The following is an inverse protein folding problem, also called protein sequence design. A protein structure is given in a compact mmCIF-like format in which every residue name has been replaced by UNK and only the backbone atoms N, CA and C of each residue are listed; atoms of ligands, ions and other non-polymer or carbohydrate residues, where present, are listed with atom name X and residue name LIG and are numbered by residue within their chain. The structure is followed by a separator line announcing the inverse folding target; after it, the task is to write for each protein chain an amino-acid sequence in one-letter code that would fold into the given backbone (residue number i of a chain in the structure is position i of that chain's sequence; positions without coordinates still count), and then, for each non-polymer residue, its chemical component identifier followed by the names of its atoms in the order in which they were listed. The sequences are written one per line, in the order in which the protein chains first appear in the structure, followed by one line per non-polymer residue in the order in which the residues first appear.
data_IF_757786233555
#
_entry.id   IF_757786233555
#
_cell.length_a   1.000
_cell.length_b   1.000
_cell.length_c   1.000
_cell.angle_alpha   90.00
_cell.angle_beta   90.00
_cell.angle_gamma   90.00
#
_symmetry.space_group_name_H-M   'P 1'
#
loop_
_entity.id
_entity.type
_entity.pdbx_description
1 polymer ?
#
# COMPACT_ATOMS: atom_id res chain seq x y z
N UNK A 1 5.21 -3.38 12.45
CA UNK A 1 4.72 -3.87 11.47
C UNK A 1 4.01 -5.60 12.03
N UNK A 2 4.39 -6.08 13.12
CA UNK A 2 4.25 -7.82 13.96
C UNK A 2 2.42 -7.54 14.17
N UNK A 3 2.06 -6.49 14.39
CA UNK A 3 0.28 -6.17 14.97
C UNK A 3 -0.42 -6.18 13.63
N UNK A 4 0.18 -5.04 12.81
CA UNK A 4 -0.66 -5.01 11.58
C UNK A 4 -0.80 -6.27 10.71
N UNK A 5 0.09 -7.05 10.84
CA UNK A 5 0.21 -8.00 9.31
C UNK A 5 -0.35 -9.63 10.33
N UNK A 6 -0.69 -9.22 11.56
CA UNK A 6 -1.42 -10.50 11.98
C UNK A 6 -3.33 -9.82 12.02
N UNK A 7 -3.21 -8.35 12.01
CA UNK A 7 -4.51 -8.13 12.01
C UNK A 7 -5.09 -8.78 10.48
N UNK A 8 -4.44 -8.23 9.10
CA UNK A 8 -4.69 -8.80 7.71
C UNK A 8 -4.83 -10.23 7.72
N UNK A 9 -3.75 -11.19 8.47
CA UNK A 9 -4.01 -12.65 8.27
C UNK A 9 -5.03 -13.09 8.91
N UNK A 10 -5.57 -12.24 10.00
CA UNK A 10 -7.23 -12.49 10.75
C UNK A 10 -8.27 -12.37 9.67
N UNK A 11 -8.20 -11.39 9.52
CA UNK A 11 -9.12 -10.81 8.43
C UNK A 11 -9.34 -12.04 7.05
N UNK A 12 -8.42 -11.61 6.27
CA UNK A 12 -8.23 -12.63 5.54
C UNK A 12 -8.63 -14.44 5.56
N UNK A 13 -8.08 -14.65 6.87
CA UNK A 13 -8.67 -15.96 7.30
C UNK A 13 -10.23 -16.41 7.88
N UNK A 14 -10.82 -15.62 7.84
CA UNK A 14 -12.15 -14.84 8.46
C UNK A 14 -12.83 -14.97 7.32
N UNK A 15 -12.36 -14.31 5.72
CA UNK A 15 -12.68 -14.70 4.70
C UNK A 15 -12.83 -15.91 4.22
N UNK A 16 -12.14 -17.26 5.14
CA UNK A 16 -12.36 -18.49 3.91
C UNK A 16 -10.93 -18.79 3.20
N UNK A 17 -9.70 -18.10 3.91
CA UNK A 17 -8.39 -18.34 3.58
C UNK A 17 -7.96 -19.13 4.39
N UNK A 18 -6.66 -19.38 3.72
CA UNK A 18 -5.84 -20.20 4.62
C UNK A 18 -4.41 -19.67 4.19
N UNK A 19 -3.00 -19.37 5.06
CA UNK A 19 -2.31 -19.21 4.68
C UNK A 19 -1.25 -20.47 4.28
N UNK A 20 -0.18 -19.58 3.58
CA UNK A 20 0.28 -20.91 2.32
C UNK A 20 1.62 -20.17 2.66
N UNK A 21 2.58 -21.18 2.60
CA UNK A 21 4.02 -21.17 2.80
C UNK A 21 4.52 -21.13 0.74
N UNK A 22 5.29 -19.87 1.20
CA UNK A 22 6.59 -19.35 0.03
C UNK A 22 7.65 -20.05 0.10
N UNK A 23 8.65 -20.14 -0.98
CA UNK A 23 9.90 -19.51 -0.84
C UNK A 23 10.26 -18.26 -0.93
N UNK A 24 11.17 -17.91 0.29
CA UNK A 24 11.53 -16.53 0.15
C UNK A 24 12.10 -16.33 -1.00
N UNK A 25 11.74 -14.89 -1.71
CA UNK A 25 12.95 -14.18 -2.28
C UNK A 25 13.06 -12.65 -1.55
N UNK A 26 14.22 -12.58 -2.13
CA UNK A 26 15.37 -11.81 -1.18
C UNK A 26 14.95 -10.54 -0.76
N UNK A 27 14.16 -9.85 -2.28
CA UNK A 27 13.79 -8.20 -2.58
C UNK A 27 11.97 -8.76 -2.29
N UNK A 28 11.18 -10.03 -2.36
CA UNK A 28 10.23 -9.60 -2.48
C UNK A 28 9.54 -10.07 -0.62
N UNK A 29 8.70 -9.11 -0.10
CA UNK A 29 7.59 -9.65 0.73
C UNK A 29 6.59 -9.64 0.98
N UNK A 30 5.74 -11.19 0.79
CA UNK A 30 4.52 -11.37 0.87
C UNK A 30 3.79 -12.14 1.76
N UNK A 31 2.62 -12.16 1.46
CA UNK A 31 1.71 -12.92 2.46
C UNK A 31 0.78 -13.72 1.37
N UNK A 32 0.83 -14.74 1.45
CA UNK A 32 0.31 -15.54 0.73
C UNK A 32 -0.77 -16.72 0.81
N UNK A 33 -2.14 -16.59 0.11
CA UNK A 33 -3.43 -17.05 0.96
C UNK A 33 -3.85 -18.06 -0.14
N UNK A 34 -4.71 -19.06 0.16
CA UNK A 34 -5.08 -20.06 -0.83
C UNK A 34 -6.50 -20.09 -0.53
N UNK A 35 -7.20 -19.72 -1.44
CA UNK A 35 -8.97 -20.17 -1.18
C UNK A 35 -9.90 -21.16 -0.62
N UNK A 36 -10.19 -22.01 0.73
CA UNK A 36 -10.51 -23.02 1.47
C UNK A 36 -12.29 -23.08 1.24
N UNK A 37 -12.85 -21.66 1.41
CA UNK A 37 -14.44 -21.64 1.13
C UNK A 37 -14.92 -20.78 -0.27
N UNK A 38 -16.23 -21.20 -0.46
CA UNK A 38 -16.44 -20.26 -1.85
C UNK A 38 -17.32 -19.35 -1.06
N UNK A 39 -17.91 -19.01 -0.33
CA UNK A 39 -18.62 -18.19 0.03
C UNK A 39 -18.05 -17.27 1.40
N UNK A 40 -17.92 -16.55 1.14
CA UNK A 40 -17.80 -15.17 2.33
C UNK A 40 -18.60 -14.28 2.87
N UNK A 41 -18.71 -13.25 3.37
CA UNK A 41 -19.42 -12.62 3.84
C UNK A 41 -18.30 -11.46 4.44
N UNK A 42 -18.42 -10.57 3.94
CA UNK A 42 -17.50 -8.86 4.10
C UNK A 42 -18.33 -8.38 5.06
N UNK A 43 -17.82 -7.96 6.63
CA UNK A 43 -18.74 -6.47 7.10
C UNK A 43 -17.00 -5.73 7.39
N UNK A 44 -17.87 -4.93 7.97
CA UNK A 44 -16.72 -3.55 8.54
C UNK A 44 -15.97 -3.42 9.68
N UNK A 45 -16.28 -4.58 10.55
CA UNK A 45 -15.41 -5.28 11.21
C UNK A 45 -14.17 -5.94 10.31
N UNK A 46 -14.12 -6.74 9.83
CA UNK A 46 -13.02 -7.35 8.96
C UNK A 46 -12.53 -6.32 8.12
N UNK A 47 -13.05 -5.32 7.49
CA UNK A 47 -12.75 -4.61 6.46
C UNK A 47 -11.62 -3.18 7.54
N UNK A 48 -12.22 -2.97 8.66
CA UNK A 48 -10.88 -2.41 9.93
C UNK A 48 -9.71 -3.28 10.41
N UNK A 49 -9.91 -4.88 10.15
CA UNK A 49 -8.71 -5.50 10.24
C UNK A 49 -7.73 -5.03 9.17
N UNK A 50 -8.18 -4.57 8.32
CA UNK A 50 -7.06 -4.25 6.64
C UNK A 50 -5.98 -3.02 6.65
N UNK A 51 -6.52 -2.39 8.02
CA UNK A 51 -5.45 -0.54 7.91
C UNK A 51 -4.03 -1.02 7.43
N UNK A 52 -4.04 0.08 7.15
CA UNK A 52 -2.20 0.82 6.47
C UNK A 52 -2.02 2.14 7.19
N UNK A 53 -0.69 1.70 7.90
CA UNK A 53 -0.40 3.29 9.14
C UNK A 53 -0.09 3.88 8.47
N UNK A 54 -0.03 3.89 6.42
CA UNK A 54 0.36 5.62 6.05
C UNK A 54 -1.06 5.82 5.44
N UNK A 55 -2.28 5.18 5.66
CA UNK A 55 -3.46 6.19 5.17
C UNK A 55 -3.93 6.64 6.46
N UNK A 56 -3.61 6.65 7.64
CA UNK A 56 -3.87 7.27 8.83
C UNK A 56 -2.71 8.52 8.95
N UNK A 57 -2.21 8.31 7.95
CA UNK A 57 -1.17 9.67 8.64
C UNK A 57 -1.76 11.15 7.48
N UNK A 58 -1.81 10.13 6.10
CA UNK A 58 -2.87 11.41 5.56
C UNK A 58 -4.14 11.98 5.59
N UNK A 59 -4.71 11.09 6.09
CA UNK A 59 -5.99 11.48 7.12
C UNK A 59 -5.51 12.61 7.83
N UNK A 60 -4.65 12.33 8.85
CA UNK A 60 -3.89 13.69 10.12
C UNK A 60 -3.32 15.04 9.38
N UNK A 61 -2.73 14.46 7.99
CA UNK A 61 -2.31 15.26 7.47
C UNK A 61 -3.01 16.43 6.35
N UNK A 62 -4.26 16.27 6.34
CA UNK A 62 -5.36 16.89 5.80
C UNK A 62 -6.43 18.23 6.65
N UNK A 63 -6.14 17.49 8.16
CA UNK A 63 -6.43 18.67 8.75
C UNK A 63 -6.28 20.14 8.53
N UNK A 64 -5.38 20.70 8.41
CA UNK A 64 -4.65 21.84 7.74
C UNK A 64 -4.91 22.48 6.06
N UNK A 65 -5.71 21.55 5.51
CA UNK A 65 -6.08 22.20 3.95
C UNK A 65 -8.33 21.93 4.14
N UNK A 66 -8.62 23.15 4.40
CA UNK A 66 -9.85 23.15 4.03
C UNK A 66 -10.26 23.23 2.82
N UNK A 67 -10.72 22.39 1.87
CA UNK A 67 -12.01 21.82 0.99
C UNK A 67 -10.86 22.03 -0.08
N UNK A 68 -11.35 20.22 -0.43
CA UNK A 68 -12.01 19.61 -1.61
C UNK A 68 -12.42 18.09 -1.67
N UNK A 69 -13.52 18.27 -2.54
CA UNK A 69 -13.80 17.09 -2.15
C UNK A 69 -13.37 16.40 -3.75
N UNK A 70 -12.56 14.95 -3.75
CA UNK A 70 -12.20 14.62 -5.06
C UNK A 70 -10.59 14.77 -5.77
N UNK A 71 -9.54 14.82 -5.53
CA UNK A 71 -8.73 14.73 -5.98
C UNK A 71 -7.75 14.08 -6.09
N UNK A 72 -7.33 13.40 -7.08
CA UNK A 72 -6.07 12.67 -7.18
C UNK A 72 -4.86 13.68 -6.44
N UNK A 73 -3.95 13.12 -5.68
CA UNK A 73 -2.89 13.88 -5.54
C UNK A 73 -2.21 13.88 -6.93
N UNK A 74 -1.96 15.50 -6.90
CA UNK A 74 -1.63 15.84 -8.19
C UNK A 74 -0.36 15.71 -8.16
N UNK A 75 0.43 14.42 -8.65
CA UNK A 75 1.59 14.33 -8.65
C UNK A 75 2.26 15.46 -9.29
N UNK A 76 2.76 16.09 -8.60
CA UNK A 76 3.59 17.23 -9.03
C UNK A 76 4.89 16.93 -9.87
N UNK A 77 4.32 16.25 -10.91
CA UNK A 77 5.36 16.10 -12.12
C UNK A 77 6.59 17.00 -12.32
N UNK A 78 6.81 17.71 -11.75
CA UNK A 78 7.61 18.86 -12.05
C UNK A 78 8.85 18.80 -10.59
N UNK A 79 7.93 18.23 -9.83
CA UNK A 79 9.08 17.69 -8.32
C UNK A 79 9.57 16.59 -8.74
N UNK A 80 8.80 15.20 -9.31
CA UNK A 80 9.17 14.39 -9.39
C UNK A 80 10.44 14.18 -10.38
N UNK A 81 10.65 14.85 -11.71
CA UNK A 81 11.03 15.39 -12.77
C UNK A 81 12.65 15.59 -11.99
N UNK A 82 12.39 16.38 -10.89
CA UNK A 82 13.53 17.13 -10.55
C UNK A 82 14.18 16.20 -9.65
N UNK A 83 13.81 15.32 -8.88
CA UNK A 83 14.45 14.37 -7.86
C UNK A 83 14.64 13.25 -8.62
N UNK A 84 14.41 13.06 -10.12
CA UNK A 84 14.74 12.18 -11.02
C UNK A 84 16.14 12.55 -11.37
N UNK A 85 16.50 14.03 -11.38
CA UNK A 85 17.42 14.29 -12.49
C UNK A 85 18.87 13.82 -11.19
N UNK A 86 18.55 14.01 -9.64
CA UNK A 86 19.54 14.20 -8.66
C UNK A 86 20.11 12.55 -9.15
N UNK A 87 19.57 11.46 -9.67
CA UNK A 87 19.99 10.18 -9.40
C UNK A 87 21.67 10.27 -10.46
N UNK A 88 22.71 9.36 -9.23
CA UNK A 88 23.30 9.22 -10.20
C UNK A 88 23.82 8.35 -11.60
N UNK A 89 23.87 8.97 -13.17
CA UNK A 89 23.32 8.19 -14.40
C UNK A 89 22.74 9.41 -15.37
N UNK A 90 22.69 10.67 -14.55
CA UNK A 90 21.98 11.80 -15.88
C UNK A 90 23.29 12.23 -16.91
N UNK A 91 23.05 11.31 -17.98
CA UNK A 91 24.26 11.90 -18.67
C UNK A 91 23.61 13.05 -19.71
N UNK A 92 23.69 14.36 -19.70
CA UNK A 92 23.29 15.35 -20.54
C UNK A 92 23.19 14.75 -22.14
N UNK A 93 22.43 14.17 -22.47
CA UNK A 93 22.96 14.00 -24.08
C UNK A 93 22.77 15.69 -24.72
N UNK A 94 23.83 16.82 -24.89
CA UNK A 94 23.81 17.83 -25.24
C UNK A 94 24.94 17.72 -26.34
N UNK A 95 24.16 16.73 -27.66
CA UNK A 95 24.96 17.02 -28.74
C UNK A 95 24.87 18.32 -29.09
N UNK A 96 25.43 19.16 -29.60
CA UNK A 96 25.52 20.24 -30.54
C UNK A 96 27.31 20.37 -30.52
#
# INVERSE_FOLDING_TARGET
NSAMIRSWISAITSLGFSKWKYEKLEHIHCIVFRKIQDECSVNDDIADLMFIHQDALEESSQEDASTEDGLFIERNDEQIRQTMLELPGFVSDSED
#
